data_IF_298253111640
#
_entry.id   IF_298253111640
#
_cell.length_a   1.000
_cell.length_b   1.000
_cell.length_c   1.000
_cell.angle_alpha   90.00
_cell.angle_beta   90.00
_cell.angle_gamma   90.00
#
_symmetry.space_group_name_H-M   'P 1'
#
loop_
_entity.id
_entity.type
_entity.pdbx_description
1 polymer ?
#
# COMPACT_ATOMS: atom_id res chain seq x y z
N UNK A 1 -13.62 7.22 -0.58
CA UNK A 1 -13.40 5.65 -1.29
C UNK A 1 -11.67 4.92 -1.18
N UNK A 2 -11.26 5.93 -2.19
CA UNK A 2 -9.41 6.42 -2.08
C UNK A 2 -8.87 6.05 -1.48
N UNK A 3 -8.76 6.97 -0.37
CA UNK A 3 -7.75 6.85 0.93
C UNK A 3 -8.15 5.15 1.75
N UNK A 4 -9.16 4.47 1.42
CA UNK A 4 -9.32 2.99 2.38
C UNK A 4 -7.96 2.30 1.36
N UNK A 5 -8.35 2.41 0.16
CA UNK A 5 -7.46 1.43 -0.54
C UNK A 5 -5.83 1.89 -0.56
N UNK A 6 -5.68 3.10 -0.62
CA UNK A 6 -4.09 3.60 -0.45
C UNK A 6 -3.95 3.35 1.02
N UNK A 7 -4.07 2.91 1.83
CA UNK A 7 -4.32 2.87 3.27
C UNK A 7 -4.06 1.27 3.75
N UNK A 8 -4.76 0.74 2.77
CA UNK A 8 -4.60 -0.96 2.63
C UNK A 8 -3.53 -1.34 2.15
N UNK A 9 -2.80 -1.08 0.97
CA UNK A 9 -1.82 -1.32 0.06
C UNK A 9 -0.86 -1.12 1.00
N UNK A 10 -0.48 0.51 1.35
CA UNK A 10 0.86 0.90 2.33
C UNK A 10 0.84 -0.41 3.57
N UNK A 11 -0.29 -0.94 4.31
CA UNK A 11 -0.02 -2.17 5.33
C UNK A 11 0.38 -2.98 4.58
N UNK A 12 -0.06 -3.79 3.91
CA UNK A 12 -0.09 -4.79 2.80
C UNK A 12 1.74 -4.88 2.47
N UNK A 13 2.34 -3.76 1.65
CA UNK A 13 3.44 -3.61 1.59
C UNK A 13 4.52 -3.76 2.70
N UNK A 14 4.05 -3.45 3.32
CA UNK A 14 5.14 -3.21 4.97
C UNK A 14 4.80 -4.53 5.30
N UNK A 15 4.16 -5.08 5.70
CA UNK A 15 4.00 -5.89 6.49
C UNK A 15 3.41 -7.52 6.10
N UNK A 16 2.57 -7.56 5.16
CA UNK A 16 2.02 -8.93 4.71
C UNK A 16 3.03 -9.38 3.62
N UNK A 17 3.26 -8.88 2.51
CA UNK A 17 4.47 -9.17 1.77
C UNK A 17 5.81 -9.80 2.60
N UNK A 18 5.93 -9.39 3.08
CA UNK A 18 7.78 -9.77 3.59
C UNK A 18 7.23 -10.83 4.36
N UNK A 19 5.79 -10.79 4.92
CA UNK A 19 5.28 -12.10 5.29
C UNK A 19 5.28 -13.30 4.90
N UNK A 20 4.37 -13.35 4.13
CA UNK A 20 4.41 -14.18 2.88
C UNK A 20 5.75 -14.83 2.34
N UNK A 21 7.04 -13.57 1.95
CA UNK A 21 8.11 -14.13 1.06
C UNK A 21 9.01 -14.66 2.28
N UNK A 22 8.84 -14.39 3.31
CA UNK A 22 9.25 -15.34 4.94
C UNK A 22 8.67 -16.72 4.79
N UNK A 23 7.18 -16.76 4.73
CA UNK A 23 7.00 -18.27 5.60
C UNK A 23 6.35 -19.17 3.90
N UNK A 24 6.14 -18.54 2.96
CA UNK A 24 5.50 -19.31 1.81
C UNK A 24 6.33 -20.10 0.31
N UNK A 25 6.47 -20.68 0.41
CA UNK A 25 7.49 -21.36 -0.85
C UNK A 25 7.66 -20.65 -2.21
N UNK A 26 6.25 -19.72 -2.21
CA UNK A 26 6.36 -19.00 -3.46
C UNK A 26 5.93 -17.68 -3.04
N UNK A 27 6.63 -17.66 -1.94
CA UNK A 27 6.00 -15.91 -1.08
C UNK A 27 6.53 -14.52 -2.02
N UNK A 28 7.98 -14.96 -2.81
CA UNK A 28 8.46 -14.05 -3.48
C UNK A 28 7.49 -13.47 -5.35
N UNK A 29 7.17 -14.69 -5.66
CA UNK A 29 6.03 -14.89 -6.71
C UNK A 29 4.56 -14.06 -6.38
N UNK A 30 4.28 -14.52 -5.30
CA UNK A 30 3.19 -13.95 -4.74
C UNK A 30 2.98 -12.66 -4.50
N UNK A 31 4.23 -12.37 -3.72
CA UNK A 31 4.10 -10.78 -3.35
C UNK A 31 4.35 -9.88 -5.00
N UNK A 32 4.89 -10.25 -5.47
CA UNK A 32 5.79 -9.49 -6.86
C UNK A 32 4.45 -9.58 -7.55
N UNK A 33 3.57 -10.33 -7.61
CA UNK A 33 2.09 -10.27 -7.91
C UNK A 33 1.70 -9.01 -7.69
N UNK A 34 1.42 -8.98 -6.36
CA UNK A 34 0.68 -8.56 -5.62
C UNK A 34 0.67 -6.75 -5.59
N UNK A 35 2.09 -6.82 -5.78
CA UNK A 35 2.57 -5.26 -6.09
C UNK A 35 2.18 -4.51 -7.39
N UNK A 36 2.66 -5.64 -8.19
CA UNK A 36 2.13 -4.99 -9.75
C UNK A 36 0.68 -4.91 -9.92
N UNK A 37 0.10 -5.60 -9.32
CA UNK A 37 -1.88 -4.90 -9.22
C UNK A 37 -1.66 -3.93 -8.61
N UNK A 38 -1.12 -3.72 -7.20
CA UNK A 38 -1.24 -2.05 -6.45
C UNK A 38 -0.58 -1.14 -7.56
N UNK A 39 0.29 -1.34 -8.64
CA UNK A 39 0.61 -0.34 -9.31
C UNK A 39 -0.19 0.06 -10.24
N UNK A 40 -0.48 -0.81 -11.04
CA UNK A 40 -1.94 -0.65 -12.10
C UNK A 40 -3.16 0.20 -11.23
N UNK A 41 -3.31 -0.44 -9.72
CA UNK A 41 -4.60 0.89 -9.37
C UNK A 41 -3.67 1.68 -8.92
N UNK A 42 -2.82 1.87 -8.66
CA UNK A 42 -2.43 3.39 -8.64
C UNK A 42 -2.40 4.43 -10.14
N UNK A 43 -1.77 3.73 -11.03
CA UNK A 43 -2.04 4.14 -12.81
C UNK A 43 -3.66 4.90 -12.53
N UNK A 44 -4.72 3.93 -12.41
CA UNK A 44 -6.16 3.97 -12.62
C UNK A 44 -5.95 4.96 -11.60
N UNK A 45 -6.08 5.51 -10.34
CA UNK A 45 -6.11 6.18 -9.12
C UNK A 45 -5.59 8.01 -9.94
N UNK A 46 -4.30 7.91 -10.24
CA UNK A 46 -3.55 9.17 -10.78
C UNK A 46 -4.42 9.74 -12.08
N UNK A 47 -4.97 8.43 -13.06
CA UNK A 47 -5.47 8.89 -14.20
C UNK A 47 -7.20 9.58 -13.25
N UNK A 48 -7.81 9.05 -12.89
CA UNK A 48 -9.00 10.04 -11.76
C UNK A 48 -8.76 11.12 -11.66
N UNK A 49 -7.73 11.54 -10.61
CA UNK A 49 -7.32 12.66 -10.09
C UNK A 49 -6.63 13.56 -11.57
N UNK A 50 -6.94 13.04 -12.61
CA UNK A 50 -6.47 14.38 -13.83
C UNK A 50 -7.54 14.30 -14.62
N UNK A 51 -9.03 13.42 -14.69
CA UNK A 51 -9.56 13.48 -15.24
C UNK A 51 -11.04 14.47 -15.12
N UNK A 52 -11.56 15.26 -15.65
CA UNK A 52 -12.89 16.40 -15.11
C UNK A 52 -13.94 14.93 -14.80
N UNK A 53 -14.58 15.36 -13.71
CA UNK A 53 -16.12 13.92 -13.51
C UNK A 53 -16.81 14.47 -13.95
N UNK A 54 -17.02 15.69 -14.62
CA UNK A 54 -18.13 15.17 -16.07
C UNK A 54 -17.73 14.84 -17.15
N UNK A 55 -16.55 14.06 -17.57
CA UNK A 55 -15.92 14.05 -18.65
C UNK A 55 -16.29 12.08 -18.45
N UNK A 56 -17.01 11.45 -19.73
CA UNK A 56 -17.54 9.87 -20.02
C UNK A 56 -16.81 9.53 -18.75
N UNK A 57 -15.50 9.32 -19.93
CA UNK A 57 -14.04 8.66 -19.26
C UNK A 57 -13.87 8.47 -17.64
N UNK A 58 -14.39 9.69 -16.91
CA UNK A 58 -14.48 9.44 -15.31
C UNK A 58 -14.62 8.51 -15.10
N UNK A 59 -16.13 8.17 -14.97
CA UNK A 59 -16.68 6.92 -14.72
C UNK A 59 -16.59 5.69 -15.56
N UNK A 60 -15.82 5.59 -16.49
CA UNK A 60 -14.86 4.33 -16.93
C UNK A 60 -14.02 4.09 -16.37
N UNK A 61 -12.96 5.08 -15.45
CA UNK A 61 -11.39 4.91 -14.93
C UNK A 61 -12.22 4.69 -13.07
N UNK A 62 -13.42 4.84 -12.73
CA UNK A 62 -14.26 4.52 -11.90
C UNK A 62 -14.50 2.92 -11.44
N UNK A 63 -15.07 2.96 -12.63
CA UNK A 63 -15.67 0.90 -12.81
C UNK A 63 -14.65 0.12 -12.49
N UNK A 64 -13.47 0.84 -13.64
CA UNK A 64 -12.16 -0.09 -13.63
C UNK A 64 -11.62 -0.39 -12.37
N UNK A 65 -11.16 0.87 -11.54
CA UNK A 65 -10.88 1.12 -10.21
C UNK A 65 -11.49 -0.06 -9.46
N UNK A 66 -12.72 -0.11 -9.22
CA UNK A 66 -13.43 -0.68 -8.19
C UNK A 66 -13.45 -2.42 -8.67
N UNK A 67 -13.14 -2.89 -10.45
CA UNK A 67 -12.91 -4.10 -10.58
C UNK A 67 -11.81 -4.71 -10.50
N UNK A 68 -10.67 -3.80 -10.75
CA UNK A 68 -9.61 -4.19 -10.35
C UNK A 68 -9.40 -4.17 -8.61
N UNK A 69 -9.94 -3.88 -7.87
CA UNK A 69 -9.48 -4.04 -6.64
C UNK A 69 -10.80 -4.95 -5.56
N UNK A 70 -11.92 -5.50 -6.63
CA UNK A 70 -12.57 -6.53 -6.33
C UNK A 70 -11.99 -7.87 -6.57
N UNK A 71 -11.09 -7.88 -7.83
CA UNK A 71 -10.38 -8.95 -7.97
C UNK A 71 -8.86 -9.12 -7.03
N UNK A 72 -8.50 -8.39 -6.96
CA UNK A 72 -7.21 -8.46 -5.85
C UNK A 72 -7.59 -8.68 -4.48
N UNK A 73 -8.86 -8.24 -4.17
CA UNK A 73 -9.57 -8.52 -2.72
C UNK A 73 -9.65 -10.28 -3.10
N UNK A 74 -10.25 -10.86 -3.86
CA UNK A 74 -10.49 -12.26 -4.09
C UNK A 74 -9.44 -13.12 -4.43
N UNK A 75 -8.25 -12.45 -4.76
CA UNK A 75 -7.07 -13.26 -5.41
C UNK A 75 -6.16 -13.19 -3.43
N UNK A 76 -6.40 -11.85 -3.23
CA UNK A 76 -5.42 -12.34 -1.58
C UNK A 76 -6.08 -13.22 -0.60
N UNK A 77 -7.74 -13.27 -0.57
CA UNK A 77 -8.45 -13.92 -0.03
C UNK A 77 -8.51 -15.34 -0.12
N UNK A 78 -8.90 -15.39 -1.30
CA UNK A 78 -8.41 -17.56 -1.59
C UNK A 78 -7.06 -17.83 -1.69
N UNK A 79 -6.00 -16.84 -1.92
CA UNK A 79 -4.98 -17.25 -2.49
C UNK A 79 -3.80 -17.18 -0.96
N UNK A 80 -3.37 -15.61 -1.19
CA UNK A 80 -2.42 -15.37 0.02
C UNK A 80 -2.38 -15.57 1.08
N UNK A 81 -3.61 -15.08 1.99
CA UNK A 81 -3.91 -15.07 2.79
C UNK A 81 -4.46 -16.10 3.59
N UNK A 82 -5.01 -16.79 2.66
CA UNK A 82 -5.18 -18.39 2.95
C UNK A 82 -4.22 -19.04 3.62
N UNK A 83 -2.91 -19.09 2.56
CA UNK A 83 -1.69 -19.61 2.82
C UNK A 83 -0.54 -19.35 3.72
N UNK A 84 -0.73 -18.14 4.09
CA UNK A 84 -0.64 -17.38 5.32
C UNK A 84 -1.26 -17.78 6.53
N UNK A 85 -2.64 -18.48 6.52
CA UNK A 85 -3.03 -18.91 7.67
C UNK A 85 -2.49 -20.37 8.01
N UNK A 86 -2.58 -21.03 6.90
CA UNK A 86 -1.59 -22.62 7.22
C UNK A 86 -0.37 -22.38 7.60
N UNK A 87 0.01 -21.60 6.94
CA UNK A 87 2.06 -21.46 7.25
C UNK A 87 2.29 -20.84 8.72
N UNK A 88 1.44 -20.22 8.97
CA UNK A 88 1.49 -19.26 10.45
C UNK A 88 1.10 -19.73 11.32
N UNK A 89 1.85 -19.51 12.46
CA UNK A 89 1.05 -19.97 14.07
C UNK A 89 0.03 -19.23 14.49
N UNK A 90 -0.74 -18.93 15.14
CA UNK A 90 -1.72 -17.61 15.53
C UNK A 90 -1.21 -16.47 15.95
N UNK A 91 -0.32 -16.98 17.01
CA UNK A 91 0.19 -16.09 17.81
C UNK A 91 1.02 -14.82 16.50
N UNK A 92 1.72 -15.67 15.60
CA UNK A 92 2.47 -14.69 14.48
C UNK A 92 1.37 -13.81 13.52
N UNK A 93 0.18 -14.39 13.42
CA UNK A 93 -0.62 -13.98 12.85
C UNK A 93 -1.77 -13.06 13.44
N UNK A 94 -1.67 -12.63 14.82
CA UNK A 94 -2.18 -11.75 15.52
C UNK A 94 -1.49 -10.65 15.46
N UNK A 95 0.06 -11.14 15.55
CA UNK A 95 1.20 -9.57 15.51
C UNK A 95 1.05 -8.95 14.29
N UNK A 96 0.79 -9.87 13.16
CA UNK A 96 0.69 -9.42 11.50
C UNK A 96 -0.72 -8.47 11.67
N UNK A 97 -1.38 -8.85 12.46
CA UNK A 97 -2.99 -8.61 12.26
C UNK A 97 -2.44 -7.14 12.56
N UNK A 98 -2.33 -6.62 13.81
CA UNK A 98 -1.74 -5.56 14.61
C UNK A 98 -1.13 -4.39 13.85
N UNK A 99 0.19 -5.34 13.42
CA UNK A 99 1.38 -4.63 12.73
C UNK A 99 0.24 -3.95 11.42
N UNK A 100 -0.25 -4.49 10.58
CA UNK A 100 -1.17 -4.01 9.48
C UNK A 100 -2.25 -2.83 9.88
N UNK A 101 -3.26 -3.48 10.92
CA UNK A 101 -3.75 -1.85 11.63
C UNK A 101 -3.42 -1.07 12.01
N UNK A 102 -2.02 -0.87 12.76
CA UNK A 102 -1.27 0.23 13.03
C UNK A 102 -0.78 0.47 11.86
N UNK A 103 -0.41 0.36 10.61
CA UNK A 103 0.12 0.61 9.38
C UNK A 103 -0.84 1.64 8.58
N UNK A 104 -2.07 0.97 8.37
CA UNK A 104 -3.34 1.43 8.05
C UNK A 104 -3.53 2.45 8.50
N UNK A 105 -3.32 3.01 10.17
CA UNK A 105 -4.30 4.52 10.53
C UNK A 105 -3.12 4.96 10.38
N UNK A 106 -1.80 4.78 9.78
CA UNK A 106 -0.68 5.66 10.08
C UNK A 106 -0.36 6.12 8.56
N UNK A 107 -0.97 5.44 7.31
CA UNK A 107 -0.53 5.44 5.88
C UNK A 107 -1.55 7.08 5.62
N UNK A 108 -0.47 7.26 4.01
CA UNK A 108 -1.26 8.58 3.38
C UNK A 108 -2.52 8.12 3.16
N UNK A 109 -3.19 9.11 2.65
CA UNK A 109 -4.87 9.08 1.88
C UNK A 109 -5.01 9.10 0.59
N UNK A 110 -4.14 9.17 -0.18
CA UNK A 110 -3.88 9.09 -1.17
C UNK A 110 -2.09 8.50 -2.07
N UNK A 111 -2.24 8.05 -3.13
CA UNK A 111 -0.80 7.62 -3.51
C UNK A 111 0.09 9.46 -4.43
N UNK A 112 1.32 9.37 -3.51
CA UNK A 112 1.92 10.80 -4.12
C UNK A 112 3.02 10.12 -4.79
N UNK A 113 3.41 10.97 -5.68
CA UNK A 113 4.58 10.78 -6.88
C UNK A 113 5.65 10.93 -6.31
N UNK A 114 6.12 11.09 -5.27
CA UNK A 114 7.19 11.43 -4.46
C UNK A 114 7.58 10.71 -2.87
N UNK A 115 6.46 9.84 -3.02
CA UNK A 115 6.36 8.42 -1.92
C UNK A 115 6.81 7.22 -2.43
N UNK A 116 8.46 6.77 -1.30
CA UNK A 116 8.75 5.87 -2.42
C UNK A 116 7.96 4.76 -1.94
N UNK A 117 7.74 3.79 -2.86
CA UNK A 117 7.05 2.66 -3.12
C UNK A 117 7.45 0.87 -2.65
N UNK A 118 9.38 1.36 -1.94
CA UNK A 118 9.67 0.49 -1.23
C UNK A 118 10.19 0.34 0.26
N UNK A 119 10.57 -0.51 0.89
CA UNK A 119 11.67 -0.35 2.19
C UNK A 119 12.93 -0.30 1.89
N UNK A 120 13.87 0.69 2.25
CA UNK A 120 13.62 1.61 3.86
C UNK A 120 13.31 2.84 3.77
N UNK A 121 12.65 3.24 2.29
CA UNK A 121 12.57 4.60 2.24
C UNK A 121 10.70 4.36 2.96
N UNK A 122 10.29 3.68 3.23
CA UNK A 122 8.81 4.27 3.77
C UNK A 122 9.08 4.03 5.14
N UNK A 123 9.91 3.42 5.69
CA UNK A 123 10.51 3.87 7.07
C UNK A 123 10.60 5.21 7.71
N UNK A 124 11.16 5.98 6.85
CA UNK A 124 11.87 7.97 7.35
C UNK A 124 10.29 8.58 7.30
N UNK A 125 9.23 7.94 6.60
CA UNK A 125 8.22 9.19 6.80
C UNK A 125 6.91 8.67 7.69
N UNK A 126 7.13 8.17 8.55
CA UNK A 126 6.27 8.30 10.02
C UNK A 126 5.84 9.08 10.42
N UNK A 127 4.55 9.83 10.53
CA UNK A 127 3.95 10.54 11.30
C UNK A 127 4.57 11.46 11.93
N UNK A 128 5.44 12.28 11.86
CA UNK A 128 6.68 13.34 12.52
C UNK A 128 7.73 13.68 11.98
N UNK A 129 8.56 12.62 11.34
CA UNK A 129 9.66 12.85 10.94
C UNK A 129 9.78 13.69 9.41
N UNK A 130 9.17 13.78 8.93
CA UNK A 130 9.01 15.20 7.63
C UNK A 130 8.92 15.93 8.34
N UNK A 131 8.23 16.57 8.85
CA UNK A 131 8.10 17.33 9.80
C UNK A 131 9.56 18.32 10.53
N UNK A 132 10.09 17.50 11.34
CA UNK A 132 11.76 17.95 12.02
C UNK A 132 12.26 18.19 11.73
N UNK A 133 12.92 17.32 9.86
CA UNK A 133 13.85 17.19 8.99
C UNK A 133 13.45 18.70 8.80
N UNK A 134 12.57 19.31 8.07
CA UNK A 134 12.36 20.35 7.49
C UNK A 134 12.16 21.92 8.71
N UNK A 135 12.52 21.21 9.89
CA UNK A 135 13.28 22.54 10.95
C UNK A 135 13.87 22.71 11.48
N UNK A 136 14.81 21.54 11.35
CA UNK A 136 15.99 21.30 11.50
C UNK A 136 16.57 21.98 10.00
N UNK A 137 16.16 21.91 8.63
CA UNK A 137 16.76 22.62 7.64
C UNK A 137 16.62 23.86 7.93
N UNK A 138 15.71 24.67 8.36
CA UNK A 138 15.25 26.03 8.28
C UNK A 138 16.15 26.36 9.49
N UNK A 139 16.52 25.80 10.21
CA UNK A 139 17.06 26.57 11.59
C UNK A 139 18.86 26.56 11.34
N UNK A 140 18.88 25.30 10.51
CA UNK A 140 20.25 25.17 10.04
C UNK A 140 21.05 25.86 9.07
N UNK A 141 19.87 26.72 8.24
CA UNK A 141 20.28 27.53 7.32
C UNK A 141 21.53 27.00 5.74
N UNK A 142 21.38 25.78 5.39
CA UNK A 142 21.95 25.06 4.15
C UNK A 142 21.10 24.99 3.13
N UNK A 143 21.43 26.36 2.20
CA UNK A 143 20.35 26.07 0.98
C UNK A 143 21.44 24.83 0.10
N UNK A 144 20.42 23.84 -0.34
CA UNK A 144 20.36 23.79 -2.04
C UNK A 144 19.98 22.63 -1.79
#
# INVERSE_FOLDING_TARGET
>A
MISGIVRHAVAEEQYVYPAARSVLPDGDEVADHELEEHAEAEEVMKAIEKTDPEDSRYGELVRRLIDDIRHHIEEEESGMLSKLRDACPPERLHELSEEFQRAKSLAPTRPHPLAPDHPPANKILGPGAGLVDRLRDILSGRNS
#
